data_IF_503033296765
#
_entry.id   IF_503033296765
#
_cell.length_a   1.000
_cell.length_b   1.000
_cell.length_c   1.000
_cell.angle_alpha   90.00
_cell.angle_beta   90.00
_cell.angle_gamma   90.00
#
_symmetry.space_group_name_H-M   'P 1'
#
loop_
_entity.id
_entity.type
_entity.pdbx_description
1 polymer ?
#
# COMPACT_ATOMS: atom_id res chain seq x y z
N UNK A 1 -21.24 23.94 10.50
CA UNK A 1 -20.02 23.95 10.19
C UNK A 1 -19.99 22.58 9.47
N UNK A 2 -19.61 22.35 8.25
CA UNK A 2 -19.51 20.99 7.54
C UNK A 2 -17.78 20.70 7.64
N UNK A 3 -17.09 19.76 8.34
CA UNK A 3 -16.00 19.30 8.40
C UNK A 3 -15.88 18.88 7.06
N UNK A 4 -14.28 18.77 6.54
CA UNK A 4 -13.28 18.36 5.75
C UNK A 4 -13.57 16.80 5.53
N UNK A 5 -14.09 16.33 4.04
CA UNK A 5 -14.13 14.80 4.00
C UNK A 5 -15.23 14.48 3.84
N UNK A 6 -15.75 13.19 4.03
CA UNK A 6 -17.24 13.37 3.86
C UNK A 6 -17.95 12.76 5.07
N UNK A 7 -19.01 13.47 5.64
CA UNK A 7 -19.72 13.30 6.37
C UNK A 7 -19.23 13.75 8.33
N UNK A 8 -17.73 14.60 7.78
CA UNK A 8 -16.81 14.92 8.56
C UNK A 8 -15.58 13.86 8.78
N UNK A 9 -16.09 12.74 8.23
CA UNK A 9 -14.12 11.94 8.18
C UNK A 9 -13.50 12.18 7.25
N UNK A 10 -12.74 12.18 7.60
CA UNK A 10 -11.25 12.73 6.84
C UNK A 10 -11.22 11.30 5.53
N UNK A 11 -11.24 11.94 4.04
CA UNK A 11 -10.88 10.70 2.72
C UNK A 11 -10.08 11.69 2.41
N UNK A 12 -9.58 10.64 1.17
CA UNK A 12 -8.63 11.29 0.01
C UNK A 12 -9.62 11.47 -1.18
N UNK A 13 -9.29 12.33 -1.71
CA UNK A 13 -10.20 12.22 -2.63
C UNK A 13 -9.73 12.03 -3.69
N UNK A 14 -10.51 10.96 -4.66
CA UNK A 14 -9.82 10.11 -5.76
C UNK A 14 -10.06 10.86 -6.82
N UNK A 15 -11.42 10.60 -7.35
CA UNK A 15 -12.36 11.61 -8.60
C UNK A 15 -13.12 12.57 -8.24
N UNK A 16 -13.47 13.58 -8.64
CA UNK A 16 -14.58 14.56 -8.61
C UNK A 16 -15.32 14.73 -9.34
N UNK A 17 -16.96 14.92 -9.11
CA UNK A 17 -17.39 15.08 -10.53
C UNK A 17 -18.38 13.70 -10.99
N UNK A 18 -17.97 13.01 -12.18
CA UNK A 18 -18.88 12.04 -12.09
C UNK A 18 -17.95 10.40 -12.74
N UNK A 19 -18.16 9.39 -11.73
CA UNK A 19 -18.50 10.02 -10.33
C UNK A 19 -17.12 10.77 -9.46
N UNK A 20 -17.72 11.09 -8.44
CA UNK A 20 -17.04 11.53 -7.10
C UNK A 20 -16.86 10.15 -6.58
N UNK A 21 -15.53 9.97 -6.02
CA UNK A 21 -14.85 8.60 -5.43
C UNK A 21 -13.82 9.34 -4.57
N UNK A 22 -13.95 8.46 -3.25
CA UNK A 22 -12.89 8.83 -2.38
C UNK A 22 -12.67 7.50 -1.30
N UNK A 23 -11.33 7.60 -0.43
CA UNK A 23 -10.91 6.13 -0.25
C UNK A 23 -11.17 6.57 1.41
N UNK A 24 -11.67 6.17 2.01
CA UNK A 24 -11.88 6.22 3.80
C UNK A 24 -10.89 5.11 4.26
N UNK A 25 -11.00 5.31 5.36
CA UNK A 25 -10.63 4.00 6.49
C UNK A 25 -10.65 2.77 5.86
N UNK A 26 -11.64 2.19 5.16
CA UNK A 26 -12.54 1.40 4.83
C UNK A 26 -12.46 0.67 3.86
N UNK A 27 -12.89 1.57 2.68
CA UNK A 27 -12.69 1.53 1.07
C UNK A 27 -12.97 2.23 0.56
N UNK A 28 -12.80 2.18 -0.68
CA UNK A 28 -12.75 3.09 -2.43
C UNK A 28 -14.48 2.97 -2.85
N UNK A 29 -14.82 4.19 -2.66
CA UNK A 29 -16.40 4.03 -2.63
C UNK A 29 -17.09 5.62 -3.36
N UNK A 30 -18.21 5.30 -4.46
CA UNK A 30 -18.68 6.49 -4.82
C UNK A 30 -19.42 7.35 -3.32
N UNK A 31 -19.21 8.46 -3.81
CA UNK A 31 -20.22 9.38 -2.64
C UNK A 31 -20.83 10.26 -3.74
N UNK A 32 -22.20 10.98 -3.47
CA UNK A 32 -22.48 12.37 -3.82
C UNK A 32 -21.55 13.33 -3.76
N UNK A 33 -21.69 14.30 -5.01
CA UNK A 33 -20.75 15.25 -4.82
C UNK A 33 -20.83 16.58 -4.12
N UNK A 34 -21.50 16.76 -3.20
CA UNK A 34 -22.53 17.27 -1.91
C UNK A 34 -22.07 16.74 -0.76
N UNK A 35 -21.73 15.57 -0.81
CA UNK A 35 -21.48 14.97 0.45
C UNK A 35 -19.75 15.30 0.97
N UNK A 36 -18.98 15.34 -0.20
CA UNK A 36 -18.03 15.94 0.05
C UNK A 36 -17.73 17.49 0.44
N UNK A 37 -16.56 17.37 1.23
CA UNK A 37 -16.20 19.13 1.82
C UNK A 37 -14.47 18.92 1.38
N UNK A 38 -14.53 19.84 0.73
CA UNK A 38 -12.71 20.30 0.17
C UNK A 38 -12.08 20.88 1.41
N UNK A 39 -10.33 20.63 2.20
CA UNK A 39 -10.40 21.12 3.25
C UNK A 39 -10.05 22.99 3.05
N UNK A 40 -10.15 23.68 3.39
CA UNK A 40 -9.83 25.30 3.42
C UNK A 40 -8.06 25.30 3.92
N UNK A 41 -7.36 24.34 4.79
CA UNK A 41 -5.93 24.08 4.88
C UNK A 41 -5.83 23.35 4.71
N UNK A 42 -4.43 22.67 4.56
CA UNK A 42 -3.56 21.45 4.58
C UNK A 42 -4.25 20.27 5.70
N UNK A 43 -4.59 19.16 5.82
CA UNK A 43 -4.55 18.34 6.57
C UNK A 43 -3.39 17.55 6.96
N UNK A 44 -3.20 16.81 8.36
CA UNK A 44 -2.31 16.00 8.83
C UNK A 44 -2.72 14.71 7.54
N UNK A 45 -1.82 13.89 7.36
CA UNK A 45 -1.45 12.65 6.47
C UNK A 45 -2.43 11.98 6.88
N UNK A 46 -3.26 11.26 5.99
CA UNK A 46 -4.24 10.33 6.11
C UNK A 46 -3.84 8.83 5.75
N UNK A 47 -3.71 7.74 6.09
CA UNK A 47 -3.38 6.58 5.84
C UNK A 47 -4.17 5.78 6.14
N UNK A 48 -5.16 5.20 5.30
CA UNK A 48 -6.31 4.64 4.98
C UNK A 48 -5.82 3.64 6.60
N UNK A 49 -6.67 2.96 7.35
CA UNK A 49 -6.44 1.98 8.56
C UNK A 49 -6.29 -0.23 7.55
N UNK A 50 -6.99 0.14 6.57
CA UNK A 50 -7.31 -0.96 6.29
C UNK A 50 -5.92 -1.45 5.49
N UNK A 51 -4.73 -0.61 5.18
CA UNK A 51 -3.64 -0.67 4.60
C UNK A 51 -2.67 -1.24 5.54
N UNK A 52 -2.38 -0.80 6.71
CA UNK A 52 -1.50 -0.94 7.72
C UNK A 52 -1.99 -1.56 9.25
N UNK A 53 -3.52 -1.49 9.38
CA UNK A 53 -3.88 -2.47 11.03
C UNK A 53 -3.87 -3.58 10.61
N UNK A 54 -3.35 -4.39 11.47
CA UNK A 54 -3.84 -6.11 10.78
C UNK A 54 -4.88 -6.70 11.50
N UNK A 55 -5.20 -7.64 10.47
CA UNK A 55 -6.67 -8.44 10.65
C UNK A 55 -5.99 -9.75 11.59
N UNK A 56 -5.30 -10.20 11.27
CA UNK A 56 -4.87 -11.44 12.06
C UNK A 56 -3.25 -11.72 11.64
N UNK A 57 -2.98 -13.29 12.36
CA UNK A 57 -1.69 -13.38 11.86
C UNK A 57 -1.85 -14.86 11.48
N UNK A 58 -1.14 -15.24 11.06
CA UNK A 58 -0.83 -16.78 10.29
C UNK A 58 0.33 -17.16 11.18
N UNK A 59 0.22 -18.41 11.40
CA UNK A 59 1.65 -19.26 12.12
C UNK A 59 2.15 -20.33 11.32
N UNK A 60 3.55 -20.03 10.77
CA UNK A 60 4.28 -20.80 9.62
C UNK A 60 5.24 -21.76 11.19
N UNK A 61 5.25 -22.86 10.37
CA UNK A 61 5.77 -24.45 11.02
C UNK A 61 6.66 -24.32 12.65
N UNK A 62 7.97 -23.14 11.71
CA UNK A 62 8.76 -22.97 12.45
C UNK A 62 8.20 -21.82 14.17
N UNK A 63 7.31 -21.83 14.07
CA UNK A 63 5.90 -20.80 14.60
C UNK A 63 6.28 -19.42 14.97
N UNK A 64 6.96 -18.73 13.52
CA UNK A 64 7.06 -17.64 13.06
C UNK A 64 5.76 -16.91 12.76
N UNK A 65 4.61 -15.62 13.50
CA UNK A 65 3.67 -14.91 12.87
C UNK A 65 3.93 -14.11 11.92
N UNK A 66 3.29 -14.61 10.69
CA UNK A 66 3.22 -13.25 9.83
C UNK A 66 1.61 -12.49 9.96
N UNK A 67 1.64 -11.01 10.01
CA UNK A 67 0.29 -10.17 10.21
C UNK A 67 0.26 -10.54 9.07
N UNK A 68 -1.18 -10.17 8.45
CA UNK A 68 -2.05 -10.31 7.19
C UNK A 68 -3.14 -8.74 7.52
N UNK A 69 -3.40 -7.91 6.42
CA UNK A 69 -4.25 -7.04 6.23
C UNK A 69 -6.13 -7.93 6.24
N UNK A 70 -6.44 -6.79 6.62
CA UNK A 70 -8.39 -7.24 6.54
C UNK A 70 -8.43 -8.11 4.60
N UNK A 71 -7.98 -7.79 3.40
CA UNK A 71 -7.89 -8.14 2.40
C UNK A 71 -6.71 -9.59 2.39
N UNK A 72 -6.16 -10.67 3.68
CA UNK A 72 -5.57 -10.80 3.85
C UNK A 72 -4.22 -11.10 2.81
N UNK A 73 -3.46 -10.27 2.58
CA UNK A 73 -2.18 -10.03 2.24
C UNK A 73 -1.10 -9.61 3.47
N UNK A 74 -0.58 -10.50 3.15
CA UNK A 74 1.06 -10.06 4.13
C UNK A 74 1.31 -8.68 4.42
N UNK A 75 2.10 -8.73 5.79
CA UNK A 75 2.41 -7.56 5.86
C UNK A 75 3.53 -7.18 6.55
N UNK A 76 3.75 -7.97 7.69
CA UNK A 76 4.91 -8.40 8.47
C UNK A 76 4.73 -9.56 9.16
N UNK A 77 6.30 -10.10 9.07
CA UNK A 77 6.67 -11.74 9.80
C UNK A 77 7.62 -11.46 10.90
N UNK A 78 7.10 -11.66 11.95
CA UNK A 78 7.77 -11.35 13.38
C UNK A 78 8.16 -13.42 13.67
N UNK A 79 9.27 -13.24 13.82
CA UNK A 79 10.69 -14.34 14.26
C UNK A 79 11.03 -13.53 15.89
N UNK A 80 11.16 -14.93 16.46
CA UNK A 80 11.89 -14.68 18.30
C UNK A 80 13.70 -14.68 17.79
N UNK A 81 13.79 -13.11 18.24
CA UNK A 81 15.14 -12.86 17.96
C UNK A 81 15.53 -12.22 16.68
N UNK A 82 14.79 -11.85 15.89
CA UNK A 82 15.40 -11.31 14.28
C UNK A 82 14.44 -10.20 14.42
N UNK A 83 14.58 -8.90 13.91
CA UNK A 83 14.24 -8.17 13.28
C UNK A 83 12.75 -8.43 12.33
N UNK A 84 11.91 -7.13 12.51
CA UNK A 84 10.81 -7.91 11.70
C UNK A 84 11.12 -7.35 10.27
N UNK A 85 10.22 -8.51 9.63
CA UNK A 85 10.30 -8.56 8.06
C UNK A 85 9.33 -8.14 7.09
N UNK A 86 9.43 -6.69 6.70
CA UNK A 86 8.07 -6.17 5.81
C UNK A 86 8.18 -7.37 4.62
N UNK A 87 7.15 -7.71 4.56
CA UNK A 87 6.63 -8.92 3.45
C UNK A 87 5.87 -7.91 1.86
N UNK A 88 6.54 -8.40 1.22
CA UNK A 88 5.77 -8.22 0.04
C UNK A 88 4.16 -8.61 0.08
N UNK A 89 3.14 -7.76 -0.40
CA UNK A 89 1.65 -8.23 0.06
C UNK A 89 0.98 -9.77 -1.19
N UNK A 90 1.49 -9.45 -1.53
CA UNK A 90 1.63 -10.97 -3.00
C UNK A 90 2.23 -12.10 -2.72
N UNK A 91 3.11 -12.41 -1.91
CA UNK A 91 3.53 -13.89 -0.76
C UNK A 91 2.78 -14.38 -0.73
N UNK A 92 2.74 -15.93 -0.99
CA UNK A 92 1.99 -17.25 -0.32
C UNK A 92 2.58 -17.43 0.72
N UNK A 93 2.30 -17.69 1.68
CA UNK A 93 2.31 -18.05 3.02
C UNK A 93 1.93 -19.41 3.38
N UNK A 94 2.78 -20.30 3.80
CA UNK A 94 2.80 -21.58 4.16
C UNK A 94 2.50 -21.52 5.98
N UNK A 95 1.23 -21.59 6.33
CA UNK A 95 0.74 -21.56 7.64
C UNK A 95 -0.27 -22.95 7.90
N UNK A 96 0.39 -23.39 9.51
CA UNK A 96 -1.04 -24.38 10.27
C UNK A 96 -1.89 -23.60 11.25
N UNK A 97 -1.65 -22.68 11.28
CA UNK A 97 -2.72 -21.88 12.63
C UNK A 97 -3.25 -20.54 11.80
N UNK A 98 -4.49 -20.31 11.94
CA UNK A 98 -4.74 -18.37 11.22
C UNK A 98 -5.40 -18.14 13.22
N UNK A 99 -4.92 -17.12 13.10
CA UNK A 99 -5.62 -16.22 14.28
C UNK A 99 -6.01 -14.79 13.99
N UNK A 100 -7.65 -14.34 14.00
CA UNK A 100 -8.18 -13.03 14.37
C UNK A 100 -7.89 -12.48 15.16
N UNK A 101 -7.33 -10.96 15.13
CA UNK A 101 -7.46 -9.90 16.17
C UNK A 101 -8.54 -9.48 16.22
N UNK A 102 -9.53 -9.42 15.78
CA UNK A 102 -10.66 -8.89 15.59
C UNK A 102 -11.77 -9.54 14.81
N UNK A 103 -13.09 -9.53 15.36
CA UNK A 103 -14.11 -10.23 14.67
C UNK A 103 -14.48 -9.85 13.19
N UNK A 104 -15.15 -10.17 12.57
CA UNK A 104 -15.34 -9.84 10.84
C UNK A 104 -16.44 -8.66 11.54
N UNK A 105 -17.70 -8.77 11.86
CA UNK A 105 -18.52 -7.61 12.17
C UNK A 105 -18.16 -6.48 13.61
N UNK A 106 -16.92 -6.55 13.74
CA UNK A 106 -16.36 -4.92 14.46
C UNK A 106 -15.09 -4.37 13.77
N UNK A 107 -15.00 -3.51 13.59
CA UNK A 107 -13.79 -2.74 12.93
C UNK A 107 -13.29 -1.64 13.38
N UNK A 108 -12.14 -1.70 13.48
CA UNK A 108 -11.42 -0.34 13.71
C UNK A 108 -11.49 1.03 13.23
N UNK A 109 -11.86 1.03 12.07
CA UNK A 109 -12.18 2.44 11.43
C UNK A 109 -13.76 2.83 12.05
N UNK A 110 -14.43 2.30 12.67
CA UNK A 110 -16.05 2.34 13.24
C UNK A 110 -15.27 2.40 15.31
N UNK A 111 -14.31 1.60 15.84
CA UNK A 111 -14.56 1.17 17.05
C UNK A 111 -13.06 2.02 17.34
N UNK A 112 -12.91 3.10 18.27
CA UNK A 112 -11.51 3.73 18.96
C UNK A 112 -10.88 3.05 20.03
N UNK A 113 -11.44 2.48 20.16
CA UNK A 113 -10.95 1.20 21.51
C UNK A 113 -10.30 0.36 20.53
N UNK A 114 -10.66 -0.74 19.37
CA UNK A 114 -10.40 -1.60 18.44
C UNK A 114 -8.97 -1.19 17.91
N UNK A 115 -9.53 0.22 17.30
CA UNK A 115 -8.09 0.83 16.76
C UNK A 115 -6.95 1.29 17.75
N UNK A 116 -7.13 1.49 19.17
CA UNK A 116 -5.99 1.43 20.05
C UNK A 116 -5.70 0.48 20.47
N UNK A 117 -6.45 -1.28 20.66
CA UNK A 117 -6.03 -1.76 21.05
C UNK A 117 -5.24 -2.87 19.74
N UNK A 118 -4.94 -2.60 18.68
CA UNK A 118 -4.56 -3.09 17.72
C UNK A 118 -2.92 -1.96 17.09
N UNK A 119 -3.40 -0.82 17.75
CA UNK A 119 -2.10 0.12 17.89
C UNK A 119 -0.99 -0.19 18.53
N UNK A 120 -1.53 -0.07 19.78
CA UNK A 120 -0.52 -1.21 21.03
C UNK A 120 -0.16 -2.14 21.18
N UNK A 121 -0.78 -3.30 20.14
CA UNK A 121 -0.42 -4.53 19.19
C UNK A 121 0.85 -4.62 18.49
N UNK A 122 0.67 -3.53 17.86
CA UNK A 122 1.72 -3.29 16.88
C UNK A 122 2.95 -2.39 17.74
N UNK A 123 3.09 -1.99 18.93
CA UNK A 123 4.26 -1.34 19.80
C UNK A 123 4.44 -2.55 20.83
N UNK A 124 3.30 -3.10 21.16
CA UNK A 124 4.17 -4.58 22.26
C UNK A 124 5.28 -5.34 20.73
N UNK A 125 4.67 -5.56 19.82
CA UNK A 125 5.41 -6.26 18.52
C UNK A 125 6.35 -5.29 17.98
N UNK A 126 7.17 -4.33 18.58
CA UNK A 126 7.80 -3.59 18.12
C UNK A 126 7.85 -2.92 16.96
N UNK A 127 6.72 -2.97 16.20
CA UNK A 127 6.49 -2.88 15.09
C UNK A 127 6.20 -1.07 14.66
N UNK A 128 7.47 -0.52 13.92
CA UNK A 128 6.89 0.63 14.08
C UNK A 128 7.14 1.41 12.19
N UNK A 129 7.66 0.02 11.41
CA UNK A 129 7.56 0.47 10.10
C UNK A 129 5.86 0.08 9.35
N UNK A 130 5.57 0.80 8.82
CA UNK A 130 4.36 0.95 7.75
C UNK A 130 4.88 -0.46 6.93
N UNK A 131 3.80 -1.28 6.52
CA UNK A 131 3.97 -2.54 5.82
C UNK A 131 4.20 -2.13 4.14
N UNK A 132 4.51 -3.26 3.71
CA UNK A 132 4.97 -3.10 1.98
C UNK A 132 3.46 -2.45 1.49
N UNK A 133 2.08 -3.34 2.41
CA UNK A 133 1.08 -2.81 1.30
C UNK A 133 0.70 -0.96 1.50
N UNK A 134 1.49 -0.11 2.58
CA UNK A 134 0.95 0.94 2.78
C UNK A 134 1.56 1.62 1.47
N UNK A 135 2.40 1.41 0.72
CA UNK A 135 2.90 1.89 -0.35
C UNK A 135 2.10 2.14 -1.27
N UNK A 136 1.04 1.17 -1.68
CA UNK A 136 -0.38 1.34 -2.38
C UNK A 136 -1.06 2.67 -2.43
N UNK A 137 -0.89 3.24 -1.63
CA UNK A 137 -1.61 4.39 -1.56
C UNK A 137 -1.61 5.65 -2.56
N UNK A 138 -0.77 5.55 -3.21
CA UNK A 138 -0.29 6.52 -4.53
C UNK A 138 -0.73 5.98 -5.47
N UNK A 139 -0.82 4.50 -6.03
CA UNK A 139 -1.40 3.75 -7.00
C UNK A 139 -3.48 3.95 -6.73
N UNK A 140 -3.25 3.82 -5.73
CA UNK A 140 -4.93 3.66 -5.54
C UNK A 140 -5.43 4.66 -5.27
N UNK A 141 -4.91 5.78 -5.79
CA UNK A 141 -5.03 7.31 -5.68
C UNK A 141 -5.05 7.45 -7.11
N UNK A 142 -4.03 7.32 -7.60
CA UNK A 142 -3.99 7.89 -8.92
C UNK A 142 -4.12 6.96 -10.34
N UNK A 143 -4.47 5.59 -9.70
CA UNK A 143 -4.60 4.74 -10.88
C UNK A 143 -6.06 5.02 -11.87
N UNK A 144 -5.94 4.88 -12.98
CA UNK A 144 -7.40 5.43 -13.71
C UNK A 144 -7.52 3.92 -14.53
N UNK A 145 -6.99 2.94 -14.54
CA UNK A 145 -7.19 2.17 -15.39
C UNK A 145 -8.16 1.07 -15.23
N UNK A 146 -8.99 1.41 -14.16
CA UNK A 146 -9.90 0.62 -13.43
C UNK A 146 -11.31 1.32 -13.51
N UNK A 147 -12.22 1.25 -13.72
CA UNK A 147 -13.88 2.06 -13.39
C UNK A 147 -14.14 1.90 -12.40
N UNK A 148 -13.81 0.46 -11.38
CA UNK A 148 -14.01 0.50 -10.04
C UNK A 148 -13.41 -0.37 -9.61
N UNK A 149 -12.49 0.69 -8.43
CA UNK A 149 -10.96 -0.13 -8.05
C UNK A 149 -11.47 -0.32 -6.10
N UNK A 150 -10.75 -1.45 -5.79
CA UNK A 150 -11.23 -1.71 -4.28
C UNK A 150 -9.74 -1.80 -3.94
N UNK A 151 -9.86 -2.15 -2.36
CA UNK A 151 -8.46 -2.28 -1.48
C UNK A 151 -7.90 -3.80 -1.38
N UNK A 152 -8.32 -4.92 -2.34
CA UNK A 152 -8.11 -5.75 -2.75
C UNK A 152 -6.89 -5.72 -3.85
N UNK A 153 -7.03 -4.80 -4.45
CA UNK A 153 -6.41 -4.59 -6.26
C UNK A 153 -5.08 -3.99 -5.55
N UNK A 154 -4.54 -3.51 -4.39
CA UNK A 154 -3.56 -2.81 -3.60
C UNK A 154 -2.40 -3.56 -3.76
N UNK A 155 -2.29 -4.70 -3.89
CA UNK A 155 -1.07 -6.02 -3.76
C UNK A 155 -1.17 -6.14 -5.34
N UNK A 156 -1.68 -6.16 -6.28
CA UNK A 156 -1.88 -6.52 -7.53
C UNK A 156 -1.47 -4.85 -7.98
N UNK A 157 -1.62 -3.62 -7.75
CA UNK A 157 -1.54 -2.74 -8.52
C UNK A 157 0.42 -2.38 -8.11
N UNK A 158 0.80 -2.98 -6.59
CA UNK A 158 1.81 -2.50 -5.74
C UNK A 158 2.52 -3.49 -7.01
N UNK A 159 2.64 -5.08 -7.37
CA UNK A 159 3.37 -5.78 -7.91
C UNK A 159 3.49 -5.17 -9.24
N UNK A 160 2.27 -5.18 -10.35
CA UNK A 160 2.80 -4.73 -11.58
C UNK A 160 3.36 -3.23 -11.87
N UNK A 161 3.43 -2.41 -10.42
CA UNK A 161 4.29 -1.17 -10.92
C UNK A 161 5.93 -1.41 -10.35
N UNK A 162 5.91 -2.67 -9.33
CA UNK A 162 7.61 -3.17 -9.40
C UNK A 162 8.00 -3.84 -10.20
N UNK A 163 7.31 -4.12 -10.70
CA UNK A 163 7.95 -5.23 -12.17
C UNK A 163 7.95 -3.91 -13.00
N UNK A 164 7.17 -3.58 -13.60
CA UNK A 164 7.22 -2.50 -14.99
C UNK A 164 8.77 -1.27 -14.89
N UNK A 165 8.73 -0.80 -13.23
CA UNK A 165 10.35 -0.23 -13.36
C UNK A 165 11.82 -1.04 -13.43
N UNK A 166 11.41 -2.61 -12.97
CA UNK A 166 12.85 -3.62 -13.16
C UNK A 166 12.56 -3.84 -14.88
N UNK A 167 11.98 -3.41 -15.17
CA UNK A 167 12.15 -3.76 -16.64
C UNK A 167 12.52 -2.21 -17.47
N UNK A 168 11.96 -1.26 -16.97
CA UNK A 168 12.94 -0.01 -17.61
C UNK A 168 14.08 0.10 -17.36
N UNK A 169 14.39 0.19 -15.94
CA UNK A 169 15.70 0.30 -15.90
C UNK A 169 16.81 -0.65 -16.58
N UNK A 170 16.03 -1.77 -16.72
CA UNK A 170 16.98 -2.78 -17.82
C UNK A 170 17.59 -2.79 -19.02
N UNK A 171 16.43 -2.06 -19.71
CA UNK A 171 16.42 -1.57 -21.27
C UNK A 171 17.45 -0.88 -21.27
N UNK A 172 17.37 0.23 -20.49
CA UNK A 172 18.22 1.83 -20.12
C UNK A 172 19.58 1.37 -20.14
N UNK A 173 19.86 -0.15 -19.24
CA UNK A 173 21.38 -0.47 -19.15
C UNK A 173 21.61 -1.30 -20.40
N UNK A 174 20.92 -1.54 -21.53
CA UNK A 174 21.55 -2.45 -22.88
C UNK A 174 22.15 -1.48 -23.98
N UNK A 175 21.66 -0.34 -23.43
CA UNK A 175 22.47 0.76 -24.91
C UNK A 175 23.94 1.78 -24.12
N UNK A 176 25.01 1.09 -23.84
CA UNK A 176 25.73 1.39 -23.66
C UNK A 176 26.49 2.19 -25.11
N UNK A 177 26.64 4.06 -24.85
CA UNK A 177 27.08 4.33 -26.12
C UNK A 177 28.58 3.26 -26.70
N UNK A 178 27.81 3.61 -27.73
CA UNK A 178 29.01 3.11 -28.98
C UNK A 178 29.81 4.48 -29.12
N UNK A 179 31.17 4.87 -28.62
CA UNK A 179 32.15 5.63 -28.74
C UNK A 179 32.77 4.92 -30.25
N UNK A 180 32.27 5.32 -31.33
CA UNK A 180 32.90 5.33 -32.77
C UNK A 180 34.10 6.08 -31.81
N UNK A 181 35.06 4.96 -32.16
CA UNK A 181 36.57 5.32 -32.16
C UNK A 181 36.72 5.77 -33.85
N UNK A 182 37.16 6.98 -34.03
CA UNK A 182 38.01 7.16 -35.48
C UNK A 182 39.32 6.53 -35.25
N UNK A 183 39.71 5.91 -36.27
CA UNK A 183 41.14 5.60 -36.43
C UNK A 183 41.72 6.59 -37.42
N UNK A 184 43.02 7.40 -36.79
CA UNK A 184 43.69 7.83 -37.46
C UNK A 184 44.70 7.10 -38.59
N UNK A 185 45.40 8.16 -39.66
CA UNK A 185 46.35 7.83 -40.50
C UNK A 185 46.33 7.37 -41.84
N UNK A 186 46.55 8.25 -42.90
CA UNK A 186 47.33 7.82 -43.46
C UNK A 186 48.20 9.09 -44.24
N UNK A 187 49.37 9.94 -44.38
CA UNK A 187 49.79 10.84 -45.48
C UNK A 187 49.97 9.99 -46.88
N UNK A 188 49.45 11.21 -48.38
CA UNK A 188 50.18 10.76 -49.00
C UNK A 188 50.47 12.82 -50.15
N UNK A 189 51.93 12.65 -50.06
CA UNK A 189 52.48 13.94 -50.53
C UNK A 189 52.03 14.19 -52.29
N UNK A 190 52.47 15.75 -52.78
CA UNK A 190 52.42 16.01 -54.32
C UNK A 190 53.10 17.48 -54.04
#
# INVERSE_FOLDING_TARGET
>A
MKTAGRNGEVVILRNFGRPTEVITHQAIMTIADFEYVSPRAARAFFLPMRLYLPYGYWTEADGSRVLFSRDYKPMWRLRDGHPIERLDPWLRIYFHQETHLWPSNEAPWSSKELKAFLDNYLIQNKIFLLPVLADALPLLVHDRSKSSLTFADAANLLKAHRFERHFSSNIERRHPHSHSIVPGGFEVTS
#
